data_IF_111585402894
#
_entry.id   IF_111585402894
#
_cell.length_a   1.000
_cell.length_b   1.000
_cell.length_c   1.000
_cell.angle_alpha   90.00
_cell.angle_beta   90.00
_cell.angle_gamma   90.00
#
_symmetry.space_group_name_H-M   'P 1'
#
loop_
_entity.id
_entity.type
_entity.pdbx_description
1 polymer ?
#
# COMPACT_ATOMS: atom_id res chain seq x y z
N UNK A 1 9.45 -16.26 -20.19
CA UNK A 1 10.78 -15.95 -19.57
C UNK A 1 10.72 -16.36 -18.04
N UNK A 2 11.98 -16.99 -17.57
CA UNK A 2 11.94 -17.38 -16.13
C UNK A 2 11.58 -16.58 -15.61
N UNK A 3 10.78 -16.09 -14.28
CA UNK A 3 10.66 -15.24 -12.88
C UNK A 3 11.35 -15.75 -12.14
N UNK A 4 13.16 -15.60 -12.03
CA UNK A 4 13.80 -15.79 -11.22
C UNK A 4 14.75 -14.95 -10.67
N UNK A 5 15.23 -14.80 -9.29
CA UNK A 5 16.07 -13.40 -8.95
C UNK A 5 17.34 -13.31 -9.44
N UNK A 6 18.12 -15.12 -10.03
CA UNK A 6 19.29 -15.06 -10.75
C UNK A 6 19.44 -14.16 -12.27
N UNK A 7 17.89 -14.16 -12.14
CA UNK A 7 17.61 -14.01 -14.23
C UNK A 7 17.68 -12.11 -13.82
N UNK A 8 16.89 -12.09 -13.05
CA UNK A 8 16.43 -10.30 -12.81
C UNK A 8 17.21 -9.44 -12.08
N UNK A 9 18.22 -10.01 -11.11
CA UNK A 9 19.17 -9.11 -10.43
C UNK A 9 20.89 -9.53 -10.95
N UNK A 10 20.92 -10.28 -11.99
CA UNK A 10 22.41 -10.01 -12.07
C UNK A 10 22.54 -8.79 -13.05
N UNK A 11 23.96 -9.20 -13.65
CA UNK A 11 24.47 -7.31 -14.23
C UNK A 11 24.00 -7.22 -15.70
N UNK A 12 23.44 -8.35 -16.62
CA UNK A 12 22.30 -8.00 -17.50
C UNK A 12 21.24 -8.35 -17.24
N UNK A 13 20.93 -8.18 -16.08
CA UNK A 13 19.19 -8.34 -15.50
C UNK A 13 18.54 -7.43 -16.37
N UNK A 14 17.10 -7.57 -16.18
CA UNK A 14 16.23 -6.93 -16.67
C UNK A 14 16.10 -5.50 -15.50
N UNK A 15 16.71 -6.09 -14.04
CA UNK A 15 16.32 -4.77 -13.15
C UNK A 15 17.76 -3.81 -13.78
N UNK A 16 19.06 -4.87 -13.94
CA UNK A 16 20.36 -3.56 -14.21
C UNK A 16 19.78 -2.87 -15.23
N UNK A 17 19.15 -2.68 -16.22
CA UNK A 17 18.85 -2.33 -17.29
C UNK A 17 17.85 -1.40 -16.85
N UNK A 18 17.62 -0.83 -16.10
CA UNK A 18 16.45 0.33 -15.19
C UNK A 18 16.72 0.60 -14.21
N UNK A 19 17.33 0.23 -13.87
CA UNK A 19 17.79 0.77 -12.25
C UNK A 19 19.46 1.51 -12.48
N UNK A 20 19.14 2.83 -12.70
CA UNK A 20 20.89 3.35 -12.39
C UNK A 20 21.39 3.46 -11.67
N UNK A 21 22.77 2.91 -11.72
CA UNK A 21 23.53 2.18 -10.26
C UNK A 21 23.42 1.28 -9.88
N UNK A 22 22.24 0.18 -10.54
CA UNK A 22 22.60 -1.04 -10.03
C UNK A 22 23.95 -1.56 -10.14
N UNK A 23 24.05 -2.48 -8.37
CA UNK A 23 25.22 -3.36 -7.98
C UNK A 23 24.54 -4.74 -8.06
N UNK A 24 25.14 -5.17 -8.80
CA UNK A 24 25.28 -7.14 -7.95
C UNK A 24 25.38 -7.54 -6.67
N UNK A 25 24.24 -7.57 -5.73
CA UNK A 25 24.87 -8.08 -4.08
C UNK A 25 24.45 -9.23 -3.93
N UNK A 26 25.49 -10.00 -3.77
CA UNK A 26 25.55 -11.48 -3.13
C UNK A 26 24.42 -11.77 -2.22
N UNK A 27 24.15 -11.19 -1.47
CA UNK A 27 23.89 -11.48 -0.13
C UNK A 27 22.34 -10.96 0.07
N UNK A 28 21.89 -10.22 -1.82
CA UNK A 28 20.43 -10.39 -1.85
C UNK A 28 20.07 -11.75 -2.85
N UNK A 29 20.44 -12.03 -3.67
CA UNK A 29 20.76 -13.39 -4.39
C UNK A 29 20.52 -14.50 -3.32
N UNK A 30 21.69 -14.39 -2.07
CA UNK A 30 21.32 -15.34 -1.25
C UNK A 30 20.12 -15.27 -0.43
N UNK A 31 19.80 -14.33 0.29
CA UNK A 31 18.20 -13.65 0.67
C UNK A 31 16.79 -14.17 -0.01
N UNK A 32 17.36 -13.72 -1.53
CA UNK A 32 15.89 -14.49 -2.53
C UNK A 32 16.12 -16.09 -2.86
N UNK A 33 17.22 -16.45 -2.88
CA UNK A 33 17.19 -18.26 -2.85
C UNK A 33 16.43 -18.58 -1.39
N UNK A 34 16.98 -18.16 -0.22
CA UNK A 34 16.46 -18.60 0.74
C UNK A 34 14.97 -17.86 0.92
N UNK A 35 14.66 -17.11 0.36
CA UNK A 35 12.99 -16.75 0.40
C UNK A 35 12.24 -17.76 -0.27
N UNK A 36 12.80 -17.72 -1.43
CA UNK A 36 12.35 -18.83 -2.40
C UNK A 36 12.14 -20.02 -2.27
N UNK A 37 13.01 -20.56 -1.92
CA UNK A 37 12.94 -22.11 -1.13
C UNK A 37 12.10 -22.30 0.32
N UNK A 38 11.81 -21.47 0.80
CA UNK A 38 10.95 -21.18 2.06
C UNK A 38 9.61 -21.12 1.56
N UNK A 39 9.29 -20.04 0.72
CA UNK A 39 7.96 -20.38 0.20
C UNK A 39 7.44 -21.86 -0.57
N UNK A 40 8.58 -22.20 -0.86
CA UNK A 40 8.40 -23.66 -1.57
C UNK A 40 8.18 -24.71 -0.92
N UNK A 41 8.95 -24.60 0.31
CA UNK A 41 8.48 -25.44 1.60
C UNK A 41 7.66 -25.23 2.07
N UNK A 42 6.85 -24.03 2.08
CA UNK A 42 5.73 -23.59 3.26
C UNK A 42 6.33 -23.22 4.44
N UNK A 43 7.62 -23.07 4.37
CA UNK A 43 8.17 -22.96 5.89
C UNK A 43 8.21 -21.82 6.39
N UNK A 44 8.83 -21.48 7.36
CA UNK A 44 9.34 -20.19 8.24
C UNK A 44 10.66 -19.84 8.07
N UNK A 45 10.80 -18.63 7.88
CA UNK A 45 12.59 -17.83 8.36
C UNK A 45 12.39 -16.70 8.38
N UNK A 46 13.86 -16.85 8.98
CA UNK A 46 14.10 -15.38 9.79
C UNK A 46 15.30 -15.02 9.19
N UNK A 47 15.76 -13.77 8.32
CA UNK A 47 17.01 -13.36 7.74
C UNK A 47 16.69 -12.16 8.28
N UNK A 48 18.16 -12.01 8.82
CA UNK A 48 18.86 -10.41 8.74
C UNK A 48 19.76 -9.82 8.22
N UNK A 49 19.36 -8.97 7.51
CA UNK A 49 19.95 -8.07 6.38
C UNK A 49 19.95 -6.69 6.37
N UNK A 50 21.56 -6.16 6.34
CA UNK A 50 21.47 -4.51 6.49
C UNK A 50 21.24 -3.93 5.72
N UNK A 51 21.02 -2.63 6.25
CA UNK A 51 20.21 -1.33 5.00
C UNK A 51 21.11 -1.46 3.92
N UNK A 52 20.86 -1.22 2.81
CA UNK A 52 21.54 -0.94 1.48
C UNK A 52 21.21 -2.70 0.80
N UNK A 53 21.08 -3.70 1.68
CA UNK A 53 21.32 -5.07 0.90
C UNK A 53 20.29 -5.41 -0.11
N UNK A 54 19.30 -4.36 -0.75
CA UNK A 54 18.27 -4.82 -1.46
C UNK A 54 17.19 -5.34 -1.11
N UNK A 55 16.71 -5.62 0.38
CA UNK A 55 16.18 -6.52 0.98
C UNK A 55 14.63 -5.95 -0.01
N UNK A 56 14.08 -5.69 -0.18
CA UNK A 56 12.76 -5.39 -1.22
C UNK A 56 12.62 -6.52 -1.95
N UNK A 57 13.66 -6.12 -2.83
CA UNK A 57 13.70 -7.15 -4.39
C UNK A 57 13.84 -8.98 -4.10
N UNK A 58 14.34 -8.99 -2.63
CA UNK A 58 15.23 -10.09 -2.38
C UNK A 58 14.01 -10.80 -1.73
N UNK A 59 12.99 -10.51 -1.51
CA UNK A 59 11.50 -10.95 -1.12
C UNK A 59 10.52 -10.65 -2.07
N UNK A 60 10.67 -9.39 -2.78
CA UNK A 60 9.48 -9.41 -3.77
C UNK A 60 9.31 -10.17 -5.24
N UNK A 61 10.78 -10.58 -5.72
CA UNK A 61 11.00 -11.30 -6.56
C UNK A 61 10.55 -12.68 -6.12
N UNK A 62 10.78 -13.62 -5.87
CA UNK A 62 10.19 -14.87 -5.33
C UNK A 62 8.55 -14.72 -5.09
N UNK A 63 8.45 -13.68 -4.13
CA UNK A 63 6.69 -13.69 -4.00
C UNK A 63 6.00 -13.46 -5.35
N UNK A 64 6.50 -12.79 -5.70
CA UNK A 64 5.69 -12.71 -7.66
C UNK A 64 6.27 -13.54 -8.19
N UNK A 65 7.41 -14.79 -7.97
CA UNK A 65 7.21 -15.77 -8.75
C UNK A 65 6.45 -17.01 -8.45
N UNK A 66 5.99 -16.66 -6.96
CA UNK A 66 4.71 -17.45 -6.65
C UNK A 66 3.29 -17.12 -7.17
N UNK A 67 2.96 -15.93 -7.19
CA UNK A 67 1.94 -15.42 -7.80
C UNK A 67 2.02 -16.04 -9.44
N UNK A 68 2.42 -15.96 -10.02
CA UNK A 68 2.28 -15.64 -11.50
C UNK A 68 2.79 -17.24 -11.69
N UNK A 69 3.42 -18.08 -11.08
CA UNK A 69 3.56 -19.68 -11.42
C UNK A 69 2.42 -20.61 -10.83
N UNK A 70 2.25 -20.34 -9.47
CA UNK A 70 1.70 -21.02 -8.84
C UNK A 70 0.06 -20.42 -8.39
N UNK A 71 -0.41 -18.65 -9.07
CA UNK A 71 -1.59 -18.31 -8.69
C UNK A 71 -1.84 -18.29 -7.12
N UNK A 72 -0.67 -17.82 -6.61
CA UNK A 72 -1.24 -17.75 -4.79
C UNK A 72 -1.09 -16.09 -4.48
N UNK A 73 -1.91 -15.97 -3.53
CA UNK A 73 -1.97 -14.89 -2.87
C UNK A 73 -0.51 -14.66 -1.90
N UNK A 74 0.39 -13.66 -2.46
CA UNK A 74 1.10 -13.24 -1.16
C UNK A 74 0.76 -12.07 -0.56
N UNK A 75 1.04 -11.87 0.74
CA UNK A 75 0.99 -11.02 1.78
C UNK A 75 2.24 -10.05 1.95
N UNK A 76 2.73 -9.15 2.09
CA UNK A 76 4.55 -8.38 2.52
C UNK A 76 3.69 -7.29 3.58
N UNK A 77 3.76 -7.32 4.74
CA UNK A 77 3.42 -6.56 5.78
C UNK A 77 4.95 -6.23 6.42
N UNK A 78 4.92 -4.25 6.41
CA UNK A 78 5.94 -4.09 6.48
C UNK A 78 5.61 -3.02 8.35
N UNK A 79 6.86 -2.48 8.49
CA UNK A 79 6.99 -1.64 9.87
C UNK A 79 5.41 -0.07 9.60
N UNK A 80 5.96 0.80 8.71
CA UNK A 80 5.15 1.68 8.96
C UNK A 80 4.38 1.50 7.24
N UNK A 81 3.45 2.89 7.48
CA UNK A 81 3.05 3.53 5.74
C UNK A 81 4.07 3.90 4.92
N UNK A 82 4.45 4.77 5.05
CA UNK A 82 5.63 5.12 4.21
C UNK A 82 6.28 4.46 3.64
N UNK A 83 6.60 2.87 4.65
CA UNK A 83 7.57 1.80 3.64
C UNK A 83 6.52 0.98 2.93
N UNK A 84 5.00 1.24 2.88
CA UNK A 84 4.26 -0.27 1.80
C UNK A 84 4.52 1.12 0.89
N UNK A 85 4.23 2.48 0.85
CA UNK A 85 3.93 3.21 -0.49
C UNK A 85 5.14 3.02 -1.32
N UNK A 86 6.57 2.99 -0.58
CA UNK A 86 7.97 3.14 -0.84
C UNK A 86 7.63 1.65 -1.83
N UNK A 87 7.11 0.67 -1.52
CA UNK A 87 7.36 -0.54 -2.09
C UNK A 87 6.15 0.02 -3.38
N UNK A 88 4.87 0.35 -3.35
CA UNK A 88 4.00 0.29 -4.30
C UNK A 88 4.09 0.83 -5.18
N UNK A 89 5.02 2.41 -4.83
CA UNK A 89 4.94 3.58 -5.76
C UNK A 89 6.44 3.02 -6.58
N UNK A 90 7.61 2.41 -6.20
CA UNK A 90 9.08 2.43 -6.45
C UNK A 90 9.29 1.16 -7.05
N UNK A 91 9.40 0.13 -6.24
CA UNK A 91 9.91 -1.03 -6.37
C UNK A 91 8.85 -2.12 -6.87
N UNK A 92 7.30 -2.10 -6.99
CA UNK A 92 6.91 -3.34 -7.76
C UNK A 92 6.41 -2.77 -8.52
N UNK A 93 6.38 -1.15 -9.35
CA UNK A 93 6.09 -0.83 -10.14
C UNK A 93 7.53 -1.28 -11.33
N UNK A 94 8.64 -1.04 -10.57
CA UNK A 94 9.75 -1.11 -11.71
C UNK A 94 9.74 -2.93 -11.91
N UNK A 95 9.35 -3.84 -10.91
CA UNK A 95 9.43 -5.16 -10.81
C UNK A 95 8.19 -5.56 -11.75
N UNK A 96 6.98 -4.83 -11.94
CA UNK A 96 5.70 -4.92 -12.85
C UNK A 96 6.20 -5.01 -14.11
N UNK A 97 7.10 -3.62 -14.67
CA UNK A 97 7.93 -3.69 -15.91
C UNK A 97 9.19 -4.34 -16.38
N UNK A 98 9.24 -5.19 -15.37
CA UNK A 98 10.69 -5.99 -15.89
C UNK A 98 10.21 -7.72 -16.06
N UNK A 99 8.94 -7.42 -15.71
CA UNK A 99 8.64 -9.02 -15.23
C UNK A 99 7.32 -9.47 -16.25
N UNK A 100 7.49 -9.75 -17.08
CA UNK A 100 6.40 -10.12 -18.22
C UNK A 100 5.11 -10.51 -18.14
N UNK A 101 5.04 -11.64 -17.03
CA UNK A 101 3.50 -12.09 -16.21
C UNK A 101 2.68 -11.00 -15.94
N UNK A 102 1.96 -10.87 -16.08
CA UNK A 102 0.85 -9.70 -15.07
C UNK A 102 0.69 -10.20 -13.24
N UNK A 103 1.20 -9.27 -12.39
CA UNK A 103 0.56 -9.54 -11.46
C UNK A 103 -0.50 -8.11 -10.87
N UNK A 104 -1.22 -8.49 -9.86
CA UNK A 104 -1.81 -6.53 -9.21
C UNK A 104 -1.24 -6.73 -7.97
N UNK A 105 -0.84 -5.82 -8.03
CA UNK A 105 -0.52 -5.28 -5.89
C UNK A 105 -1.44 -4.12 -5.76
N UNK A 106 -1.81 -4.37 -4.12
CA UNK A 106 -2.33 -3.31 -3.63
C UNK A 106 -2.36 -3.34 -2.15
N UNK A 107 -2.04 -1.73 -1.89
CA UNK A 107 -1.70 -1.08 -1.06
C UNK A 107 -2.86 -1.02 0.27
N UNK A 108 -2.92 -1.65 1.21
CA UNK A 108 -3.89 -2.44 2.34
C UNK A 108 -3.70 -1.16 3.57
N UNK A 109 -4.68 -0.25 3.51
CA UNK A 109 -4.39 0.37 4.92
C UNK A 109 -5.57 0.25 5.91
N UNK A 110 -5.57 0.73 6.93
CA UNK A 110 -6.34 0.61 7.87
C UNK A 110 -7.88 1.77 7.64
N UNK A 111 -8.85 1.08 7.98
CA UNK A 111 -10.20 1.57 7.65
C UNK A 111 -10.21 3.36 8.11
N UNK A 112 -9.76 3.82 9.25
CA UNK A 112 -9.02 4.88 9.83
C UNK A 112 -7.93 5.86 8.97
N UNK A 113 -8.01 5.10 7.89
CA UNK A 113 -6.91 6.07 6.67
C UNK A 113 -8.17 6.73 5.74
N UNK A 114 -9.14 5.96 5.48
CA UNK A 114 -10.03 6.75 4.49
C UNK A 114 -10.77 7.48 5.19
N UNK A 115 -11.09 8.89 3.95
CA UNK A 115 -12.32 9.60 4.34
C UNK A 115 -13.50 8.89 4.58
N UNK A 116 -14.66 9.38 5.11
CA UNK A 116 -16.07 8.63 4.82
C UNK A 116 -16.73 10.24 4.87
N UNK A 117 -17.17 10.09 2.99
CA UNK A 117 -18.02 11.37 2.75
C UNK A 117 -19.19 11.82 3.16
N UNK A 118 -19.82 10.35 3.89
CA UNK A 118 -21.04 10.62 4.81
C UNK A 118 -21.09 11.47 5.84
N UNK A 119 -19.71 11.09 6.99
CA UNK A 119 -19.20 11.35 7.63
C UNK A 119 -18.50 13.15 7.82
N UNK A 120 -17.93 13.52 6.75
CA UNK A 120 -17.37 14.79 6.83
C UNK A 120 -18.57 15.36 6.47
N UNK A 121 -19.38 15.02 5.69
CA UNK A 121 -20.83 16.01 5.65
C UNK A 121 -21.64 16.09 6.42
N UNK A 122 -21.49 15.04 7.42
CA UNK A 122 -22.75 15.43 8.84
C UNK A 122 -21.26 16.39 9.83
N UNK A 123 -20.30 16.33 9.44
CA UNK A 123 -19.26 17.42 10.27
C UNK A 123 -19.40 18.58 9.75
N UNK A 124 -19.51 18.84 8.70
CA UNK A 124 -20.15 20.28 7.55
C UNK A 124 -21.32 20.58 7.81
N UNK A 125 -22.35 19.86 8.09
CA UNK A 125 -23.08 20.84 8.58
C UNK A 125 -23.72 20.48 10.58
N UNK A 126 -22.97 20.42 10.75
CA UNK A 126 -22.68 20.65 12.40
C UNK A 126 -21.35 20.93 12.75
N UNK A 127 -20.67 22.10 12.33
CA UNK A 127 -19.49 22.77 12.03
C UNK A 127 -19.65 23.74 13.67
N UNK A 128 -20.39 24.51 13.26
CA UNK A 128 -20.69 25.13 14.89
C UNK A 128 -20.57 24.41 16.46
N UNK A 129 -21.34 22.92 15.87
CA UNK A 129 -21.55 22.54 17.18
C UNK A 129 -20.28 21.65 17.63
N UNK A 130 -19.45 21.58 16.63
CA UNK A 130 -18.67 20.27 16.64
C UNK A 130 -17.33 20.96 16.74
N UNK A 131 -16.39 22.14 16.47
CA UNK A 131 -16.16 23.03 16.23
C UNK A 131 -15.64 24.29 16.72
N UNK A 132 -15.00 24.52 17.97
CA UNK A 132 -14.98 25.52 18.96
C UNK A 132 -13.82 26.81 17.95
N UNK A 133 -13.21 26.25 17.70
CA UNK A 133 -11.74 27.43 17.36
C UNK A 133 -12.04 27.86 16.04
N UNK A 134 -11.15 28.28 15.76
CA UNK A 134 -10.75 28.86 14.08
C UNK A 134 -9.99 28.11 13.37
N UNK A 135 -8.86 27.53 14.37
CA UNK A 135 -8.00 26.45 13.25
C UNK A 135 -8.72 25.14 13.04
N UNK A 136 -9.90 24.64 14.03
CA UNK A 136 -10.70 23.47 13.60
C UNK A 136 -11.64 23.65 12.40
N UNK A 137 -12.24 24.61 12.28
CA UNK A 137 -13.06 24.91 11.05
C UNK A 137 -12.18 24.99 9.77
N UNK A 138 -10.80 25.98 10.13
CA UNK A 138 -10.39 25.52 8.85
C UNK A 138 -9.48 24.30 8.54
N UNK A 139 -8.96 23.87 9.19
CA UNK A 139 -9.34 21.96 9.47
C UNK A 139 -9.92 21.44 8.61
N UNK A 140 -10.93 21.41 8.87
CA UNK A 140 -12.25 21.07 8.45
C UNK A 140 -12.61 21.36 6.97
N UNK A 141 -12.41 22.96 6.60
CA UNK A 141 -12.64 23.09 5.30
C UNK A 141 -11.25 22.72 4.32
N UNK A 142 -10.41 22.51 5.16
CA UNK A 142 -9.21 21.50 3.71
C UNK A 142 -9.39 20.13 3.70
N UNK A 143 -10.15 19.29 4.63
CA UNK A 143 -10.76 18.21 4.56
C UNK A 143 -11.72 18.09 3.42
N UNK A 144 -12.49 18.68 3.08
CA UNK A 144 -13.53 19.39 2.18
C UNK A 144 -13.50 19.63 1.20
N UNK A 145 -12.37 20.61 0.69
CA UNK A 145 -11.41 20.76 -0.58
C UNK A 145 -10.84 19.31 -0.52
N UNK A 146 -10.22 18.79 0.01
CA UNK A 146 -9.17 17.70 -0.39
C UNK A 146 -10.53 16.60 -1.08
N UNK A 147 -10.79 16.46 -0.58
CA UNK A 147 -12.19 15.47 -0.66
C UNK A 147 -12.68 15.83 -1.71
N UNK A 148 -13.46 16.72 -2.61
CA UNK A 148 -13.58 16.90 -3.60
C UNK A 148 -12.71 16.33 -4.63
N UNK A 149 -11.58 16.37 -4.48
CA UNK A 149 -10.50 16.03 -5.96
C UNK A 149 -9.65 15.11 -5.45
N UNK A 150 -9.69 14.37 -4.52
CA UNK A 150 -8.74 12.79 -4.17
C UNK A 150 -9.51 12.02 -4.83
N UNK A 151 -8.70 10.85 -5.62
CA UNK A 151 -8.53 9.97 -5.87
C UNK A 151 -8.57 8.76 -5.13
N UNK A 152 -8.26 8.53 -4.16
CA UNK A 152 -7.98 7.48 -3.52
C UNK A 152 -8.97 7.78 -1.70
N UNK A 153 -9.01 8.96 -1.35
CA UNK A 153 -9.81 9.21 -0.31
C UNK A 153 -9.04 8.85 0.68
N UNK A 154 -7.09 8.68 0.47
CA UNK A 154 -6.52 8.35 1.80
C UNK A 154 -6.22 9.46 2.23
N UNK A 155 -5.77 9.28 4.08
CA UNK A 155 -4.96 10.22 4.51
C UNK A 155 -3.83 10.95 4.23
N UNK A 156 -3.04 9.89 3.36
CA UNK A 156 -1.39 10.13 3.32
C UNK A 156 -1.47 10.70 2.04
N UNK A 157 -2.58 11.63 1.43
CA UNK A 157 -2.77 12.45 0.42
C UNK A 157 -3.65 13.72 0.77
N UNK A 158 -3.78 13.75 2.27
CA UNK A 158 -4.46 14.82 2.70
C UNK A 158 -3.58 15.70 2.94
N UNK A 159 -3.43 16.78 2.64
CA UNK A 159 -2.47 18.21 2.99
C UNK A 159 -2.41 18.11 4.24
N UNK A 160 -1.51 18.92 5.05
CA UNK A 160 -0.93 18.49 6.80
C UNK A 160 -2.02 19.50 7.26
N UNK A 161 -3.18 18.53 8.66
CA UNK A 161 -3.98 19.74 9.40
C UNK A 161 -3.17 20.58 10.39
N UNK A 162 -3.65 22.05 10.29
CA UNK A 162 -3.35 22.91 11.53
C UNK A 162 -3.88 22.13 12.56
N UNK A 163 -5.31 21.06 13.10
CA UNK A 163 -5.71 20.15 14.06
C UNK A 163 -5.89 18.96 13.11
N UNK A 164 -4.77 18.23 13.38
CA UNK A 164 -4.89 17.22 13.12
C UNK A 164 -6.30 15.91 13.81
N UNK A 165 -6.26 16.39 14.79
CA UNK A 165 -7.90 15.57 15.39
C UNK A 165 -9.36 15.65 14.54
N UNK A 166 -9.08 16.86 14.06
CA UNK A 166 -10.35 17.38 13.37
C UNK A 166 -10.76 16.26 12.23
N UNK A 167 -9.84 15.13 11.27
CA UNK A 167 -9.56 13.95 10.96
C UNK A 167 -10.77 12.96 11.69
N UNK A 168 -11.12 12.76 12.60
CA UNK A 168 -11.50 11.81 13.84
C UNK A 168 -13.22 12.19 13.70
N UNK A 169 -13.76 13.54 13.41
CA UNK A 169 -14.80 13.45 12.78
C UNK A 169 -15.07 13.41 11.34
N UNK A 170 -14.38 13.58 10.24
CA UNK A 170 -14.59 12.51 8.82
C UNK A 170 -14.00 11.42 8.55
N UNK A 171 -13.45 10.96 9.42
CA UNK A 171 -12.76 9.13 9.25
C UNK A 171 -13.87 8.13 8.46
N UNK A 172 -13.50 7.54 8.22
CA UNK A 172 -14.78 6.20 7.94
C UNK A 172 -14.35 5.18 9.42
N UNK A 173 -15.42 4.60 9.94
CA UNK A 173 -15.00 3.70 10.99
C UNK A 173 -16.17 2.28 10.98
N UNK A 174 -15.71 1.63 12.04
CA UNK A 174 -16.70 0.53 11.72
C UNK A 174 -17.82 0.76 12.50
N UNK A 175 -17.84 1.45 13.52
CA UNK A 175 -19.36 1.77 14.05
C UNK A 175 -20.12 2.12 13.97
N UNK A 176 -19.86 3.12 12.83
CA UNK A 176 -20.91 4.26 12.53
C UNK A 176 -21.07 3.97 10.49
N UNK A 177 -20.43 2.92 10.31
CA UNK A 177 -20.60 2.28 8.54
C UNK A 177 -21.86 1.80 9.00
N UNK A 178 -23.05 2.07 7.97
CA UNK A 178 -23.80 1.72 7.05
C UNK A 178 -23.91 0.68 6.28
N UNK A 179 -22.48 0.24 6.15
CA UNK A 179 -22.42 -0.46 5.21
C UNK A 179 -23.26 -0.62 3.66
N UNK A 180 -24.08 -1.24 3.32
CA UNK A 180 -24.63 -0.96 1.71
C UNK A 180 -25.66 -0.45 2.03
N UNK A 181 -25.81 0.08 3.12
CA UNK A 181 -27.19 1.11 3.45
C UNK A 181 -26.56 2.51 3.03
N UNK A 182 -25.46 2.85 3.04
CA UNK A 182 -25.36 3.86 2.91
C UNK A 182 -25.22 4.74 1.89
N UNK A 183 -25.80 6.38 1.64
CA UNK A 183 -26.07 6.78 0.66
C UNK A 183 -24.69 7.27 -0.30
N UNK A 184 -23.72 6.85 0.55
CA UNK A 184 -22.17 7.10 -0.34
C UNK A 184 -21.70 5.68 -0.48
N UNK A 185 -22.43 4.67 -0.40
CA UNK A 185 -21.80 3.45 -1.06
C UNK A 185 -20.71 3.46 -2.22
N UNK A 186 -21.83 3.88 -2.64
CA UNK A 186 -20.71 3.27 -4.63
C UNK A 186 -19.34 4.73 -4.62
N UNK A 187 -19.44 5.53 -4.03
CA UNK A 187 -18.19 6.32 -3.58
C UNK A 187 -17.38 6.37 -3.04
N UNK A 188 -17.84 5.25 -1.79
CA UNK A 188 -17.16 4.86 -0.84
C UNK A 188 -15.27 4.43 -1.09
N UNK A 189 -14.76 5.15 -0.57
CA UNK A 189 -12.97 4.92 -0.82
C UNK A 189 -12.85 3.98 -0.10
N UNK A 190 -12.88 3.36 0.94
CA UNK A 190 -12.24 2.61 2.03
C UNK A 190 -13.23 1.07 1.75
N UNK A 191 -14.30 1.35 0.51
CA UNK A 191 -15.13 0.45 0.40
C UNK A 191 -14.38 -0.10 -0.88
N UNK A 192 -13.85 1.17 -1.59
CA UNK A 192 -13.91 0.66 -3.59
C UNK A 192 -11.84 -0.02 -3.08
N UNK A 193 -11.38 0.16 -1.59
CA UNK A 193 -9.94 -0.12 -1.95
C UNK A 193 -10.06 -1.41 -1.33
N UNK A 194 -10.90 -1.65 -0.18
CA UNK A 194 -11.58 -3.51 0.37
C UNK A 194 -12.18 -4.18 -0.84
N UNK A 195 -12.53 -3.87 -2.42
CA UNK A 195 -12.77 -4.69 -3.42
C UNK A 195 -10.71 -4.31 -3.93
N UNK A 196 -10.67 -3.75 -4.49
CA UNK A 196 -9.12 -3.68 -4.67
C UNK A 196 -8.50 -4.83 -4.31
N UNK A 197 -8.69 -5.13 -3.11
CA UNK A 197 -8.20 -5.79 -2.11
C UNK A 197 -8.71 -7.41 -2.33
N UNK A 198 -9.61 -7.52 -2.20
CA UNK A 198 -10.19 -9.01 -2.20
C UNK A 198 -9.95 -9.35 -3.85
N UNK A 199 -9.37 -8.49 -4.96
CA UNK A 199 -8.76 -9.05 -6.36
C UNK A 199 -7.05 -9.09 -6.22
N UNK A 200 -6.55 -8.53 -5.60
CA UNK A 200 -5.17 -8.40 -5.41
C UNK A 200 -4.42 -9.44 -5.42
N UNK A 201 -3.06 -9.76 -6.07
CA UNK A 201 -2.89 -10.52 -5.63
C UNK A 201 -1.14 -10.55 -4.48
N UNK A 202 -0.60 -9.46 -4.74
CA UNK A 202 0.19 -8.81 -4.05
C UNK A 202 -0.45 -8.07 -3.30
N UNK A 203 -1.00 -8.31 -2.04
CA UNK A 203 -1.19 -7.28 -0.71
C UNK A 203 0.01 -6.99 0.08
N UNK A 204 0.17 -5.32 0.67
CA UNK A 204 1.01 -4.84 1.04
C UNK A 204 0.50 -3.67 2.03
N UNK A 205 0.73 -4.42 3.43
CA UNK A 205 0.37 -3.61 4.81
C UNK A 205 1.11 -3.52 5.64
N UNK A 206 0.55 -3.31 6.59
CA UNK A 206 1.59 -2.96 8.22
C UNK A 206 0.87 -3.63 9.11
N UNK A 207 1.94 -3.93 10.05
CA UNK A 207 1.74 -4.18 11.65
C UNK A 207 0.16 -3.71 12.33
#
# INVERSE_FOLDING_TARGET
>A
MTVTAEALLCDAGAIARRLDGFEVRPQQLEMAAAVRECMAKRGRLLVEAGTGVGKSFAYLIPAIERIVTARERVVVVTHTISLQEQLVEKDIPLLNAVIPDEFSAVLVKGRNNYVSLRRLKLASQRTEKLFHDEEERHALQVIEDWAYDTRDGSLSTLPELSRPSVWEHAQSDAHNCMGRRCPTYDKCFYQAARRRMEHGDLLVCNH
#
